data_IF_484470705616
#
_entry.id   IF_484470705616
#
_cell.length_a   1.000
_cell.length_b   1.000
_cell.length_c   1.000
_cell.angle_alpha   90.00
_cell.angle_beta   90.00
_cell.angle_gamma   90.00
#
_symmetry.space_group_name_H-M   'P 1'
#
loop_
_entity.id
_entity.type
_entity.pdbx_description
1 polymer ?
#
# COMPACT_ATOMS: atom_id res chain seq x y z
N UNK A 1 -15.76 0.16 32.82
CA UNK A 1 -16.38 1.79 32.24
C UNK A 1 -16.49 0.98 30.80
N UNK A 2 -16.94 1.84 29.55
CA UNK A 2 -17.02 1.54 27.86
C UNK A 2 -16.02 2.46 27.42
N UNK A 3 -15.43 1.75 26.20
CA UNK A 3 -14.70 2.72 25.43
C UNK A 3 -14.83 3.80 25.02
N UNK A 4 -16.33 3.66 24.71
CA UNK A 4 -17.59 4.38 24.11
C UNK A 4 -17.41 5.83 24.96
N UNK A 5 -17.53 5.25 26.03
CA UNK A 5 -17.65 6.67 26.96
C UNK A 5 -16.59 7.49 27.07
N UNK A 6 -15.04 6.93 26.92
CA UNK A 6 -14.15 7.79 26.76
C UNK A 6 -13.96 8.17 25.26
N UNK A 7 -14.00 7.40 24.23
CA UNK A 7 -14.00 8.22 23.34
C UNK A 7 -14.91 9.16 23.06
N UNK A 8 -16.34 9.19 23.93
CA UNK A 8 -17.21 10.10 24.03
C UNK A 8 -16.70 11.90 24.62
N UNK A 9 -15.96 11.40 25.93
CA UNK A 9 -15.23 12.53 26.48
C UNK A 9 -14.11 12.88 25.48
N UNK A 10 -13.53 12.08 24.35
CA UNK A 10 -12.83 12.53 24.09
C UNK A 10 -12.98 13.71 22.73
N UNK A 11 -14.47 13.32 22.39
CA UNK A 11 -14.82 14.07 21.69
C UNK A 11 -15.94 15.15 22.11
N UNK A 12 -15.99 15.38 23.14
CA UNK A 12 -16.77 16.61 23.79
C UNK A 12 -15.53 17.67 24.40
N UNK A 13 -14.11 17.31 24.15
CA UNK A 13 -13.00 17.75 24.29
C UNK A 13 -12.82 17.97 26.42
N UNK A 14 -13.78 17.60 26.94
CA UNK A 14 -13.20 16.46 28.25
C UNK A 14 -12.12 15.57 27.88
N UNK A 15 -10.82 16.30 27.74
CA UNK A 15 -9.66 15.11 28.09
C UNK A 15 -9.38 14.56 29.10
N UNK A 16 -9.29 15.55 30.13
CA UNK A 16 -8.69 15.16 31.48
C UNK A 16 -9.84 13.65 31.93
N UNK A 17 -10.82 13.85 31.98
CA UNK A 17 -12.30 12.22 31.93
C UNK A 17 -11.50 11.53 31.12
N UNK A 18 -11.43 12.09 29.51
CA UNK A 18 -11.08 10.81 28.79
C UNK A 18 -9.95 10.20 29.11
N UNK A 19 -8.81 10.76 29.30
CA UNK A 19 -7.05 10.42 30.21
C UNK A 19 -7.58 9.65 30.90
N UNK A 20 -8.37 9.64 32.20
CA UNK A 20 -8.51 9.20 33.42
C UNK A 20 -9.31 7.39 32.74
N UNK A 21 -10.24 7.96 31.87
CA UNK A 21 -11.31 6.75 31.49
C UNK A 21 -10.11 5.51 30.41
N UNK A 22 -9.54 6.15 29.70
CA UNK A 22 -8.48 5.65 28.83
C UNK A 22 -6.85 4.34 29.58
N UNK A 23 -6.69 5.19 31.11
CA UNK A 23 -5.58 4.94 31.98
C UNK A 23 -6.34 3.83 32.30
N UNK A 24 -7.99 4.02 32.71
CA UNK A 24 -8.34 2.44 33.52
C UNK A 24 -8.44 1.24 32.34
N UNK A 25 -8.82 1.69 31.59
CA UNK A 25 -9.26 0.72 30.33
C UNK A 25 -7.87 0.09 29.97
N UNK A 26 -6.94 0.79 29.82
CA UNK A 26 -5.36 0.40 29.62
C UNK A 26 -4.96 -0.38 30.53
N UNK A 27 -4.86 -0.21 31.88
CA UNK A 27 -4.88 -1.16 32.54
C UNK A 27 -5.95 -2.40 32.70
N UNK A 28 -6.81 -2.32 32.25
CA UNK A 28 -7.75 -3.46 32.02
C UNK A 28 -7.17 -4.28 30.74
N UNK A 29 -5.93 -3.75 29.80
CA UNK A 29 -5.56 -4.41 29.27
C UNK A 29 -5.91 -3.85 27.19
N UNK A 30 -6.97 -3.43 27.85
CA UNK A 30 -7.27 -2.81 26.73
C UNK A 30 -6.32 -1.68 25.53
N UNK A 31 -6.19 -2.17 24.28
CA UNK A 31 -5.23 -2.14 23.13
C UNK A 31 -5.34 -1.10 22.50
N UNK A 32 -7.30 -0.77 22.36
CA UNK A 32 -7.64 0.41 21.87
C UNK A 32 -7.41 1.63 22.17
N UNK A 33 -7.38 1.22 23.66
CA UNK A 33 -7.47 2.31 25.05
C UNK A 33 -5.78 2.98 24.96
N UNK A 34 -4.84 1.98 24.84
CA UNK A 34 -3.71 2.49 24.80
C UNK A 34 -3.24 2.97 24.00
N UNK A 35 -3.92 3.06 22.63
CA UNK A 35 -3.41 3.75 21.07
C UNK A 35 -4.14 5.09 21.33
N UNK A 36 -5.35 5.08 21.88
CA UNK A 36 -5.42 6.62 22.29
C UNK A 36 -5.04 6.98 22.98
N UNK A 37 -4.41 6.77 24.05
CA UNK A 37 -3.50 7.44 25.37
C UNK A 37 -2.35 7.97 24.48
N UNK A 38 -1.39 6.84 23.39
CA UNK A 38 -0.36 7.29 23.02
C UNK A 38 -0.93 8.69 21.74
N UNK A 39 -1.88 8.63 21.31
CA UNK A 39 -2.61 9.80 20.53
C UNK A 39 -2.30 11.25 21.27
N UNK A 40 -2.98 10.91 22.62
CA UNK A 40 -3.46 12.10 23.72
C UNK A 40 -1.99 12.72 24.30
N UNK A 41 -0.96 12.06 24.19
CA UNK A 41 0.76 12.10 24.85
C UNK A 41 1.29 12.60 23.37
N UNK A 42 0.99 11.79 22.02
CA UNK A 42 1.55 12.81 21.16
C UNK A 42 1.08 14.29 20.94
N UNK A 43 -0.57 14.91 21.07
CA UNK A 43 -0.74 15.89 20.85
C UNK A 43 -1.06 16.81 21.80
N UNK A 44 -0.71 16.21 23.30
CA UNK A 44 -0.48 16.95 24.44
C UNK A 44 -2.36 17.25 24.78
N UNK A 45 -3.36 16.42 24.25
CA UNK A 45 -4.45 16.42 24.51
C UNK A 45 -4.94 15.97 26.36
N UNK A 46 -5.41 17.17 27.27
CA UNK A 46 -5.35 16.50 28.67
C UNK A 46 -4.21 16.12 29.41
N UNK A 47 -3.10 15.91 28.65
CA UNK A 47 -1.80 15.88 28.85
C UNK A 47 -0.55 16.21 28.98
N UNK A 48 0.51 16.86 29.37
CA UNK A 48 1.91 17.29 28.46
C UNK A 48 1.52 16.00 27.75
N UNK A 49 2.32 16.88 26.70
CA UNK A 49 2.92 16.68 25.30
C UNK A 49 4.11 15.47 25.78
N UNK A 50 4.54 14.67 25.34
CA UNK A 50 5.38 13.51 25.24
C UNK A 50 5.45 12.64 24.42
N UNK A 51 6.46 12.33 23.52
CA UNK A 51 6.71 11.92 22.51
C UNK A 51 6.73 10.40 22.94
N UNK A 52 7.93 10.24 23.60
CA UNK A 52 8.37 8.81 24.57
C UNK A 52 7.35 7.98 25.26
N UNK A 53 6.40 9.20 26.12
CA UNK A 53 5.31 7.96 26.66
C UNK A 53 4.26 7.72 25.67
N UNK A 54 3.82 8.30 24.62
CA UNK A 54 3.37 8.21 23.11
C UNK A 54 3.71 6.40 22.58
N UNK A 55 5.37 6.38 22.32
CA UNK A 55 5.83 4.88 22.24
C UNK A 55 5.51 3.88 23.01
N UNK A 56 5.70 4.39 24.35
CA UNK A 56 5.45 3.51 26.05
C UNK A 56 3.92 3.13 25.35
N UNK A 57 3.04 3.56 25.13
CA UNK A 57 1.43 3.17 25.18
C UNK A 57 1.83 2.78 23.82
N UNK A 58 2.49 2.53 22.51
CA UNK A 58 2.09 2.10 20.96
C UNK A 58 3.00 1.04 20.96
N UNK A 59 3.50 0.65 21.86
CA UNK A 59 4.90 -0.51 21.93
C UNK A 59 3.82 -1.99 23.14
N UNK A 60 3.35 -0.88 24.17
CA UNK A 60 2.52 -1.87 24.88
C UNK A 60 0.77 -2.45 23.92
N UNK A 61 0.41 -1.80 23.25
CA UNK A 61 -0.77 -1.75 22.85
C UNK A 61 0.00 -2.79 21.42
N UNK A 62 0.91 -2.78 21.30
CA UNK A 62 1.80 -3.71 20.18
C UNK A 62 1.95 -4.87 20.61
N UNK A 63 2.26 -5.14 21.66
CA UNK A 63 2.15 -6.65 22.07
C UNK A 63 1.06 -7.35 21.53
N UNK A 64 -0.11 -6.85 21.37
CA UNK A 64 -1.47 -7.23 21.23
C UNK A 64 -1.61 -7.17 20.18
N UNK A 65 -0.53 -7.41 19.16
CA UNK A 65 -1.10 -7.29 17.77
C UNK A 65 -1.64 -6.25 17.07
N UNK A 66 -1.81 -4.72 17.79
CA UNK A 66 -3.28 -3.53 17.57
C UNK A 66 -2.14 -3.19 16.10
N UNK A 67 -3.37 -3.05 14.99
CA UNK A 67 -2.80 -2.47 13.76
C UNK A 67 -2.33 -1.02 14.02
N UNK A 68 -3.03 -0.73 14.54
CA UNK A 68 -3.01 1.14 15.11
C UNK A 68 -2.00 1.37 15.45
N UNK A 69 -1.32 0.35 16.67
CA UNK A 69 0.25 0.43 17.57
C UNK A 69 1.02 0.53 16.43
N UNK A 70 0.99 -0.22 15.66
CA UNK A 70 1.86 -0.87 14.66
C UNK A 70 2.20 0.31 13.40
N UNK A 71 0.91 0.81 13.25
CA UNK A 71 1.32 2.18 12.40
C UNK A 71 1.95 3.41 13.01
N UNK A 72 1.26 3.75 13.69
CA UNK A 72 1.79 4.79 14.91
C UNK A 72 3.20 4.97 14.93
N UNK A 73 3.79 3.38 15.76
CA UNK A 73 5.19 3.14 15.89
C UNK A 73 6.28 3.27 14.31
N UNK A 74 5.69 2.68 13.39
CA UNK A 74 6.18 2.95 11.95
C UNK A 74 6.32 4.81 11.59
N UNK A 75 5.26 5.35 11.79
CA UNK A 75 5.22 7.08 11.84
C UNK A 75 6.06 7.46 12.35
N UNK A 76 5.99 7.10 13.52
CA UNK A 76 7.37 7.83 14.69
C UNK A 76 8.36 7.55 13.88
N UNK A 77 9.13 6.51 14.07
CA UNK A 77 10.61 6.19 13.32
C UNK A 77 10.88 6.44 11.53
N UNK A 78 9.42 6.65 11.10
CA UNK A 78 9.86 7.23 9.57
C UNK A 78 9.70 8.72 9.93
N UNK A 79 9.27 9.42 11.03
CA UNK A 79 9.20 11.17 11.16
C UNK A 79 9.88 11.68 12.28
N UNK A 80 10.93 10.78 12.71
CA UNK A 80 11.23 11.50 13.57
C UNK A 80 11.10 11.63 15.46
N UNK A 81 9.34 11.04 15.14
CA UNK A 81 8.79 11.84 16.53
C UNK A 81 9.22 10.88 17.49
N UNK A 82 9.98 11.66 18.83
CA UNK A 82 10.16 11.19 19.57
C UNK A 82 11.43 10.05 20.16
N UNK A 83 11.97 9.64 18.27
CA UNK A 83 12.75 8.73 18.16
C UNK A 83 13.54 9.34 17.22
N UNK A 84 14.62 8.80 17.01
CA UNK A 84 16.07 9.16 15.67
C UNK A 84 15.21 8.34 14.38
N UNK A 85 15.47 8.75 13.44
CA UNK A 85 14.61 8.25 12.29
C UNK A 85 15.32 6.88 12.16
N UNK A 86 14.77 6.20 11.89
CA UNK A 86 15.07 4.71 11.10
C UNK A 86 13.80 3.64 10.25
N UNK A 87 13.91 4.07 8.95
CA UNK A 87 13.36 3.65 8.24
C UNK A 87 13.46 2.07 8.02
N UNK A 88 14.37 1.27 8.57
CA UNK A 88 14.26 0.12 8.59
C UNK A 88 13.11 -0.41 10.02
N UNK A 89 13.30 0.14 10.71
CA UNK A 89 11.85 -0.44 11.70
C UNK A 89 10.34 0.19 11.09
N UNK A 90 10.57 1.14 10.43
CA UNK A 90 9.54 2.09 9.88
C UNK A 90 8.94 0.97 9.02
N UNK A 91 9.79 0.53 8.17
CA UNK A 91 9.34 -0.36 7.16
C UNK A 91 8.68 -1.66 7.68
N UNK A 92 9.46 -2.32 9.17
CA UNK A 92 9.04 -3.64 9.78
C UNK A 92 7.70 -3.13 10.39
N UNK A 93 7.89 -2.29 11.05
CA UNK A 93 6.42 -1.92 12.20
C UNK A 93 5.01 -1.34 10.78
N UNK A 94 5.20 -1.01 9.40
CA UNK A 94 4.29 -0.86 8.60
C UNK A 94 4.07 -2.36 8.20
N UNK A 95 4.53 -2.99 8.01
CA UNK A 95 4.50 -4.49 7.71
C UNK A 95 3.98 -5.34 8.53
N UNK A 96 3.86 -5.23 9.49
CA UNK A 96 3.21 -5.33 10.58
C UNK A 96 1.63 -5.19 11.41
N UNK A 97 1.91 -3.62 10.57
CA UNK A 97 0.37 -3.00 10.20
C UNK A 97 -0.31 -3.78 9.16
N UNK A 98 0.38 -3.95 7.98
CA UNK A 98 -0.60 -4.78 6.61
C UNK A 98 -0.82 -5.89 6.86
N UNK A 99 0.07 -6.64 7.62
CA UNK A 99 -0.30 -8.04 8.28
C UNK A 99 -1.50 -8.46 9.02
N UNK A 100 -2.07 -7.42 9.80
CA UNK A 100 -3.33 -6.88 10.33
C UNK A 100 -4.39 -5.84 9.67
N UNK A 101 -3.82 -5.71 8.48
CA UNK A 101 -5.19 -5.14 7.35
C UNK A 101 -5.26 -3.70 7.54
N UNK A 102 -4.16 -2.88 8.70
CA UNK A 102 -4.42 -1.17 8.75
C UNK A 102 -4.14 -0.56 7.28
N UNK A 103 -4.79 -0.15 6.78
CA UNK A 103 -5.50 0.66 5.64
C UNK A 103 -4.78 1.68 5.41
N UNK A 104 -4.14 2.75 6.08
CA UNK A 104 -3.26 3.65 6.56
C UNK A 104 -2.01 3.00 5.94
N UNK A 105 -1.34 1.34 6.15
CA UNK A 105 -0.04 1.27 6.14
C UNK A 105 0.00 0.61 4.64
N UNK A 106 -0.94 0.53 4.38
CA UNK A 106 -0.64 0.28 2.52
C UNK A 106 -0.10 1.01 1.93
N UNK A 107 -0.52 2.28 2.05
CA UNK A 107 -0.39 3.25 1.55
C UNK A 107 1.07 3.48 1.84
N UNK A 108 1.81 4.10 3.12
CA UNK A 108 2.42 4.37 3.49
C UNK A 108 3.58 3.60 3.15
N UNK A 109 3.51 1.72 3.49
CA UNK A 109 4.93 0.90 3.03
C UNK A 109 4.96 1.05 1.57
N UNK A 110 3.78 1.27 0.23
CA UNK A 110 3.86 1.18 -1.12
C UNK A 110 4.66 2.35 -1.40
N UNK A 111 4.77 3.68 -0.57
CA UNK A 111 5.30 4.23 -0.81
C UNK A 111 6.82 4.80 -0.29
N UNK A 112 7.64 4.14 0.70
CA UNK A 112 8.90 3.83 0.88
C UNK A 112 9.58 2.60 -0.20
N UNK A 113 8.63 1.61 -0.40
CA UNK A 113 9.00 0.27 -0.96
C UNK A 113 9.16 0.72 -2.74
N UNK A 114 8.60 1.89 -3.04
CA UNK A 114 8.02 2.41 -4.69
C UNK A 114 9.40 3.63 -4.87
N UNK A 115 10.00 4.14 -4.04
CA UNK A 115 10.46 5.09 -3.97
C UNK A 115 11.73 5.43 -4.84
N UNK A 116 12.82 4.04 -5.42
CA UNK A 116 13.75 3.73 -6.16
C UNK A 116 13.72 2.44 -7.30
N UNK A 117 12.77 1.83 -6.83
CA UNK A 117 12.17 0.90 -7.91
C UNK A 117 13.12 0.04 -8.49
N UNK A 118 14.65 -0.42 -7.80
CA UNK A 118 15.26 -1.07 -8.15
C UNK A 118 15.73 -2.37 -7.49
N UNK A 119 15.09 -2.85 -6.34
CA UNK A 119 14.64 -4.52 -6.14
C UNK A 119 13.74 -4.71 -6.61
N UNK A 120 12.91 -6.09 -7.32
CA UNK A 120 11.92 -6.32 -8.16
C UNK A 120 11.18 -6.66 -7.00
N UNK A 121 11.76 -7.40 -6.21
CA UNK A 121 10.80 -8.15 -4.57
C UNK A 121 10.28 -7.07 -4.44
N UNK A 122 10.75 -5.46 -4.10
CA UNK A 122 10.44 -4.68 -3.02
C UNK A 122 9.67 -3.87 -3.76
N UNK A 123 9.64 -3.88 -5.16
CA UNK A 123 8.62 -3.43 -6.19
C UNK A 123 7.02 -3.79 -6.26
N UNK A 124 7.42 -5.40 -6.16
CA UNK A 124 5.94 -6.39 -5.85
C UNK A 124 5.65 -6.20 -4.63
N UNK A 125 6.07 -5.70 -4.08
CA UNK A 125 5.48 -5.87 -2.24
C UNK A 125 4.83 -4.28 -2.47
N UNK A 126 5.84 -3.67 -2.57
CA UNK A 126 5.03 -2.15 -2.43
C UNK A 126 3.90 -1.97 -3.94
N UNK A 127 3.71 -2.79 -4.52
CA UNK A 127 2.87 -2.33 -5.69
C UNK A 127 1.70 -3.75 -5.20
N UNK A 128 1.24 -4.43 -4.63
CA UNK A 128 0.69 -5.01 -3.99
C UNK A 128 0.18 -4.09 -2.83
N UNK A 129 0.75 -3.54 -2.18
CA UNK A 129 0.38 -2.34 -0.98
C UNK A 129 -0.21 -1.43 -1.72
N UNK A 130 0.30 -0.85 -2.90
CA UNK A 130 -0.42 0.09 -3.24
C UNK A 130 -1.94 -0.30 -4.09
N UNK A 131 -2.01 -1.30 -4.77
CA UNK A 131 -3.25 -2.28 -5.47
C UNK A 131 -4.35 -2.19 -4.36
N UNK A 132 -3.89 -3.06 -2.57
CA UNK A 132 -4.73 -2.76 -1.99
C UNK A 132 -5.14 -1.55 -1.21
N UNK A 133 -4.36 -0.36 -1.33
CA UNK A 133 -4.65 0.87 -0.80
C UNK A 133 -5.95 1.40 -1.34
N UNK A 134 -5.92 1.17 -3.24
CA UNK A 134 -6.42 1.69 -4.24
C UNK A 134 -7.81 0.94 -3.74
N UNK A 135 -7.98 -0.06 -3.96
CA UNK A 135 -9.31 -1.11 -3.70
C UNK A 135 -9.84 -0.79 -2.43
N UNK A 136 -9.49 -0.27 -1.48
CA UNK A 136 -9.92 -0.10 -0.41
C UNK A 136 -10.55 1.40 -0.15
N UNK A 137 -10.36 2.39 -1.23
CA UNK A 137 -11.02 3.42 -1.46
C UNK A 137 -10.22 4.53 -1.69
N UNK A 138 -8.28 4.75 -1.39
CA UNK A 138 -7.50 5.47 -1.29
C UNK A 138 -7.06 6.47 -2.34
N UNK A 139 -7.68 7.67 -2.51
CA UNK A 139 -7.29 8.60 -3.39
C UNK A 139 -6.53 8.81 -4.25
N UNK A 140 -5.13 8.93 -3.22
CA UNK A 140 -3.72 9.19 -3.93
C UNK A 140 -3.24 7.46 -4.74
N UNK A 141 -4.06 6.48 -4.03
CA UNK A 141 -3.21 5.26 -4.53
C UNK A 141 -4.33 4.77 -5.75
N UNK A 142 -5.06 5.04 -5.97
CA UNK A 142 -5.92 5.37 -7.21
C UNK A 142 -5.71 5.54 -8.33
N UNK A 143 -5.22 7.26 -7.91
CA UNK A 143 -4.60 8.11 -8.68
C UNK A 143 -2.87 7.45 -9.43
N UNK A 144 -2.48 6.70 -8.61
CA UNK A 144 -1.00 6.38 -8.57
C UNK A 144 -0.92 5.02 -9.55
N UNK A 145 -2.30 4.21 -9.32
CA UNK A 145 -3.07 3.56 -10.70
C UNK A 145 -3.52 3.22 -11.93
N UNK A 146 -2.61 2.37 -13.10
CA UNK A 146 -3.96 3.03 -14.20
C UNK A 146 -4.40 1.38 -14.51
N UNK A 147 -5.68 1.08 -14.66
CA UNK A 147 -6.36 0.31 -15.21
C UNK A 147 -7.46 -0.39 -13.88
N UNK A 148 -7.48 0.41 -12.86
CA UNK A 148 -8.98 -0.06 -11.70
C UNK A 148 -9.79 0.31 -12.31
N UNK A 149 -10.29 1.43 -12.92
CA UNK A 149 -11.56 0.87 -13.35
C UNK A 149 -12.19 0.61 -14.89
N UNK A 150 -10.76 -0.46 -15.10
CA UNK A 150 -11.34 -1.05 -16.65
C UNK A 150 -12.61 -2.72 -16.37
N UNK A 151 -13.09 -2.60 -16.38
CA UNK A 151 -13.76 -3.66 -16.24
C UNK A 151 -13.62 -4.61 -17.53
N UNK A 152 -13.22 -5.92 -17.02
CA UNK A 152 -12.76 -7.34 -18.08
C UNK A 152 -14.39 -7.30 -19.22
N UNK A 153 -13.72 -7.18 -20.22
CA UNK A 153 -15.16 -7.75 -21.41
C UNK A 153 -15.28 -9.33 -21.33
N UNK A 154 -16.49 -9.74 -20.24
CA UNK A 154 -16.95 -11.29 -20.05
C UNK A 154 -17.31 -11.60 -21.56
N UNK A 155 -18.06 -10.96 -22.40
CA UNK A 155 -17.81 -11.87 -23.72
C UNK A 155 -16.75 -11.75 -24.88
N UNK A 156 -15.79 -11.34 -24.50
CA UNK A 156 -14.56 -11.42 -25.76
C UNK A 156 -14.07 -12.57 -26.03
N UNK A 157 -13.54 -13.10 -27.19
CA UNK A 157 -13.08 -13.98 -27.31
C UNK A 157 -11.38 -14.31 -26.72
N UNK A 158 -11.45 -15.20 -25.74
CA UNK A 158 -10.41 -15.94 -25.04
C UNK A 158 -9.09 -16.43 -25.64
N UNK A 159 -8.57 -16.22 -25.80
CA UNK A 159 -6.93 -17.21 -26.31
C UNK A 159 -6.92 -18.37 -25.90
N UNK A 160 -7.55 -19.36 -26.25
CA UNK A 160 -7.25 -21.02 -25.81
C UNK A 160 -5.96 -21.45 -26.25
N UNK A 161 -5.49 -20.49 -26.66
CA UNK A 161 -3.87 -21.17 -27.33
C UNK A 161 -2.64 -20.97 -26.41
N UNK A 162 -3.06 -19.86 -25.65
CA UNK A 162 -2.37 -19.05 -25.10
C UNK A 162 -2.59 -19.70 -23.22
N UNK A 163 -4.13 -19.67 -23.02
CA UNK A 163 -4.20 -20.18 -21.59
C UNK A 163 -4.01 -21.59 -21.84
N UNK A 164 -3.46 -22.94 -22.61
CA UNK A 164 -3.77 -24.08 -22.52
C UNK A 164 -2.07 -24.28 -22.20
N UNK A 165 -0.99 -23.67 -22.16
CA UNK A 165 0.20 -23.75 -21.91
C UNK A 165 0.31 -23.32 -20.30
N UNK A 166 1.80 -24.20 -20.12
CA UNK A 166 1.89 -23.82 -18.36
C UNK A 166 2.27 -22.40 -18.09
N UNK A 167 2.31 -22.03 -16.64
CA UNK A 167 2.17 -20.85 -16.35
C UNK A 167 3.85 -20.06 -16.44
N UNK A 168 5.41 -21.19 -16.81
CA UNK A 168 6.53 -20.84 -16.96
C UNK A 168 6.07 -20.41 -18.92
N UNK A 169 5.79 -21.02 -20.03
CA UNK A 169 5.68 -21.12 -20.54
C UNK A 169 4.46 -19.21 -21.37
N UNK A 170 3.48 -19.34 -20.10
CA UNK A 170 2.75 -18.02 -20.82
C UNK A 170 3.61 -17.09 -19.65
N UNK A 171 4.23 -16.85 -18.80
CA UNK A 171 5.12 -16.15 -18.78
C UNK A 171 6.28 -15.91 -19.46
N UNK A 172 7.14 -16.33 -20.13
CA UNK A 172 7.81 -15.93 -21.04
C UNK A 172 7.12 -15.24 -22.51
N UNK A 173 6.04 -15.58 -22.41
CA UNK A 173 5.30 -14.75 -24.07
C UNK A 173 4.84 -13.27 -23.28
N UNK A 174 4.61 -13.21 -21.90
CA UNK A 174 4.26 -12.14 -21.21
C UNK A 174 5.56 -11.51 -21.43
N UNK A 175 6.52 -11.80 -20.88
CA UNK A 175 8.00 -11.00 -20.93
C UNK A 175 8.39 -10.85 -22.24
N UNK A 176 8.14 -11.52 -23.25
CA UNK A 176 8.65 -11.61 -24.52
C UNK A 176 7.61 -10.44 -25.35
N UNK A 177 6.58 -10.09 -25.14
CA UNK A 177 5.46 -9.16 -25.42
C UNK A 177 5.90 -7.99 -25.49
N UNK A 178 6.56 -8.42 -23.87
CA UNK A 178 6.95 -6.22 -23.48
C UNK A 178 8.31 -5.84 -23.70
N UNK A 179 8.94 -7.32 -23.84
CA UNK A 179 10.39 -6.42 -24.39
C UNK A 179 10.55 -6.50 -26.31
N UNK A 180 9.51 -7.11 -26.34
CA UNK A 180 9.73 -7.05 -28.07
C UNK A 180 8.93 -5.36 -28.42
N UNK A 181 7.33 -5.32 -28.08
CA UNK A 181 6.34 -4.50 -28.54
C UNK A 181 5.79 -3.25 -28.02
N UNK A 182 6.72 -3.35 -26.27
CA UNK A 182 6.15 -2.01 -26.08
C UNK A 182 7.74 -1.24 -25.61
N UNK A 183 8.55 -2.12 -24.89
CA UNK A 183 9.50 -1.47 -24.52
C UNK A 183 10.56 -0.40 -25.31
N UNK A 184 10.75 -1.11 -26.34
CA UNK A 184 10.96 -0.49 -27.80
C UNK A 184 10.63 1.14 -27.93
N UNK A 185 9.10 1.53 -27.83
CA UNK A 185 8.60 2.32 -27.86
C UNK A 185 8.42 3.28 -26.84
N UNK A 186 8.72 2.80 -25.64
CA UNK A 186 8.77 3.54 -24.43
C UNK A 186 10.20 4.12 -24.46
N UNK A 187 11.30 3.19 -24.42
CA UNK A 187 12.59 3.50 -24.63
C UNK A 187 12.48 4.71 -25.33
N UNK A 188 12.44 4.85 -26.87
CA UNK A 188 12.33 6.22 -27.33
C UNK A 188 11.98 7.23 -26.59
N UNK A 189 11.24 7.62 -25.96
CA UNK A 189 10.04 8.80 -24.93
C UNK A 189 11.21 9.16 -23.82
N UNK A 190 11.85 8.13 -23.61
CA UNK A 190 13.30 8.10 -22.50
C UNK A 190 12.35 7.37 -21.01
N UNK A 191 11.36 6.30 -21.40
CA UNK A 191 10.46 5.66 -20.31
C UNK A 191 11.21 4.04 -20.54
N UNK A 192 11.02 3.57 -19.55
CA UNK A 192 11.12 2.12 -19.14
C UNK A 192 9.61 1.44 -18.57
N UNK A 193 9.81 0.46 -18.64
CA UNK A 193 8.55 -0.49 -18.39
C UNK A 193 9.11 -1.57 -17.53
N UNK A 194 8.73 -2.26 -16.87
CA UNK A 194 9.16 -3.20 -15.67
C UNK A 194 8.07 -4.61 -15.79
N UNK A 195 8.02 -5.75 -15.88
CA UNK A 195 7.17 -6.90 -15.34
C UNK A 195 7.00 -6.98 -13.62
N UNK A 196 6.49 -6.79 -13.20
CA UNK A 196 6.49 -7.12 -11.54
C UNK A 196 5.97 -8.13 -11.39
N UNK A 197 4.48 -8.78 -12.06
CA UNK A 197 4.03 -9.85 -11.75
C UNK A 197 3.21 -10.39 -12.90
N UNK A 198 2.71 -11.69 -13.12
CA UNK A 198 1.57 -12.50 -13.78
C UNK A 198 1.11 -13.15 -12.77
N UNK A 199 -0.21 -13.43 -12.67
CA UNK A 199 -1.06 -14.11 -12.29
C UNK A 199 -1.87 -14.71 -13.24
N UNK A 200 -2.64 -15.89 -13.27
CA UNK A 200 -3.28 -16.45 -13.77
C UNK A 200 -4.19 -17.18 -13.07
N UNK A 201 -3.80 -17.14 -11.73
CA UNK A 201 -5.09 -18.11 -10.82
C UNK A 201 -6.38 -18.09 -11.07
N UNK A 202 -6.83 -16.45 -10.98
CA UNK A 202 -8.04 -15.56 -10.79
C UNK A 202 -8.69 -14.73 -12.33
N UNK A 203 -8.35 -15.52 -13.41
CA UNK A 203 -8.09 -14.49 -14.57
C UNK A 203 -6.53 -14.33 -14.66
N UNK A 204 -6.27 -13.49 -15.90
CA UNK A 204 -4.88 -13.22 -16.44
C UNK A 204 -4.86 -11.63 -15.89
N UNK A 205 -4.40 -11.53 -15.24
CA UNK A 205 -3.16 -10.18 -14.71
C UNK A 205 -2.22 -9.70 -14.68
N UNK A 206 -1.57 -9.02 -15.66
CA UNK A 206 -0.38 -8.45 -15.61
C UNK A 206 -0.33 -6.98 -15.02
N UNK A 207 0.34 -7.17 -13.88
CA UNK A 207 1.37 -5.78 -13.20
C UNK A 207 2.52 -5.33 -13.52
N UNK A 208 2.41 -4.51 -13.65
CA UNK A 208 3.93 -3.68 -14.44
C UNK A 208 3.93 -2.24 -13.32
N UNK A 209 5.25 -1.92 -13.82
CA UNK A 209 5.73 -0.72 -13.20
C UNK A 209 6.37 0.36 -14.43
N UNK A 210 6.03 1.38 -14.66
CA UNK A 210 6.31 2.35 -15.51
C UNK A 210 7.04 3.27 -15.04
N UNK A 211 8.39 3.52 -15.08
CA UNK A 211 9.09 4.48 -15.22
C UNK A 211 9.18 5.82 -16.68
N UNK A 212 9.30 6.81 -15.94
CA UNK A 212 9.54 8.06 -17.13
C UNK A 212 10.84 8.73 -17.38
N UNK A 213 10.57 9.42 -18.26
CA UNK A 213 11.91 10.11 -18.40
C UNK A 213 12.46 11.30 -17.35
N UNK A 214 11.28 11.44 -16.60
CA UNK A 214 11.58 12.94 -15.81
C UNK A 214 10.81 12.07 -14.28
N UNK A 215 11.85 12.57 -13.29
CA UNK A 215 11.37 12.05 -11.94
C UNK A 215 10.17 12.59 -11.60
N UNK A 216 9.27 13.29 -12.23
CA UNK A 216 7.87 13.40 -11.82
C UNK A 216 7.15 13.30 -12.08
N UNK A 217 7.37 12.14 -13.75
CA UNK A 217 6.84 11.66 -15.26
C UNK A 217 6.55 10.49 -14.77
N UNK A 218 6.71 9.65 -13.34
CA UNK A 218 6.63 8.42 -13.19
C UNK A 218 4.98 7.91 -13.08
N UNK A 219 4.16 8.40 -13.44
CA UNK A 219 2.92 8.00 -14.03
C UNK A 219 2.56 8.10 -15.10
N UNK A 220 2.19 6.68 -15.80
CA UNK A 220 1.56 6.32 -17.23
C UNK A 220 0.67 7.33 -17.75
N UNK A 221 0.70 8.44 -18.87
CA UNK A 221 -0.47 9.00 -19.44
C UNK A 221 -1.64 7.83 -19.72
N UNK A 222 -2.53 8.17 -19.91
CA UNK A 222 -3.73 7.28 -20.45
C UNK A 222 -2.77 7.18 -21.96
N UNK A 223 -2.58 7.56 -22.78
CA UNK A 223 -2.15 7.21 -23.71
C UNK A 223 -1.36 5.75 -23.71
N UNK A 224 0.15 6.10 -23.26
CA UNK A 224 1.10 5.11 -22.47
C UNK A 224 0.76 3.43 -22.22
N UNK A 225 -0.88 4.22 -21.30
CA UNK A 225 -1.77 2.99 -20.66
C UNK A 225 -2.17 2.26 -21.65
N UNK A 226 -3.27 3.22 -22.73
CA UNK A 226 -3.85 2.35 -23.24
C UNK A 226 -2.71 1.26 -24.83
N UNK A 227 -1.82 1.74 -24.94
CA UNK A 227 -0.60 1.66 -25.66
C UNK A 227 -0.24 0.30 -25.39
N UNK A 228 0.04 0.55 -24.19
CA UNK A 228 0.49 -0.88 -23.18
C UNK A 228 -0.40 -2.07 -23.39
N UNK A 229 -1.91 -1.63 -22.61
CA UNK A 229 -2.66 -2.31 -22.48
C UNK A 229 -3.21 -2.84 -23.69
N UNK A 230 -3.30 -2.22 -25.02
CA UNK A 230 -3.84 -2.82 -26.06
C UNK A 230 -2.98 -3.35 -27.08
N UNK A 231 -1.42 -3.89 -26.88
CA UNK A 231 -0.50 -4.48 -26.74
C UNK A 231 -0.89 -6.07 -26.81
N UNK A 232 -0.88 -5.55 -25.26
CA UNK A 232 -1.05 -6.74 -24.20
C UNK A 232 -2.00 -7.68 -24.73
N UNK A 233 -3.47 -6.92 -24.85
CA UNK A 233 -4.48 -7.56 -25.90
C UNK A 233 -4.30 -8.32 -26.91
N UNK A 234 -4.09 -7.79 -27.60
CA UNK A 234 -3.72 -8.14 -29.26
C UNK A 234 -2.58 -9.38 -29.13
N UNK A 235 -1.70 -9.05 -28.27
CA UNK A 235 -0.57 -10.29 -27.86
C UNK A 235 -0.65 -11.90 -27.27
N UNK A 236 -1.62 -11.21 -26.22
CA UNK A 236 -1.89 -12.05 -24.89
C UNK A 236 -3.09 -13.00 -25.21
N UNK A 237 -4.09 -12.11 -24.59
CA UNK A 237 -5.34 -12.33 -23.99
C UNK A 237 -6.63 -11.06 -24.43
N UNK A 238 -7.69 -10.77 -24.87
CA UNK A 238 -8.67 -9.95 -24.58
C UNK A 238 -9.12 -10.12 -23.45
N UNK A 239 -9.38 -10.80 -22.54
CA UNK A 239 -9.57 -11.25 -21.04
C UNK A 239 -8.10 -11.02 -20.00
N UNK A 240 -7.44 -9.97 -20.13
CA UNK A 240 -6.42 -9.52 -19.08
C UNK A 240 -7.04 -8.57 -18.28
N UNK A 241 -6.48 -8.55 -17.29
CA UNK A 241 -6.51 -7.21 -16.30
C UNK A 241 -4.83 -7.09 -16.23
N UNK A 242 -4.56 -5.63 -16.56
CA UNK A 242 -3.47 -5.00 -16.69
C UNK A 242 -3.17 -3.56 -15.92
N UNK A 243 -2.67 -3.68 -14.97
CA UNK A 243 -2.34 -2.55 -13.85
C UNK A 243 -1.08 -2.21 -14.32
N UNK A 244 -1.13 -0.87 -14.42
CA UNK A 244 0.50 0.08 -14.29
C UNK A 244 0.62 1.24 -13.38
N UNK A 245 1.60 0.71 -12.69
CA UNK A 245 2.12 1.97 -11.28
C UNK A 245 3.25 3.04 -12.23
#
# INVERSE_FOLDING_TARGET
>A
MSHTEALQAYKMHDFEKAVSLFESLAEEKNDQAMVNLGLMYLKGEGVKKDALKAKEWFERASEYENDSAFYNLALMYQSAIGVKEDLVAAVEYFRKAVKQKHQGAYFRLALILLKDRNEVELVKEGFECMLQAAFSGHPMAKMQLSGLNITPNLTCKKNESFRAKSFEEQKMIVEDAIQRYIRPILVKDGGNIILIDFNNQNGLQINLAYQGNCAGCSLASTSTYELIRNTLMQVIDEDIKVYVL
#
